data_IF_051302531080
#
_entry.id   IF_051302531080
#
_cell.length_a   1.000
_cell.length_b   1.000
_cell.length_c   1.000
_cell.angle_alpha   90.00
_cell.angle_beta   90.00
_cell.angle_gamma   90.00
#
_symmetry.space_group_name_H-M   'P 1'
#
loop_
_entity.id
_entity.type
_entity.pdbx_description
1 polymer ?
#
# COMPACT_ATOMS: atom_id res chain seq x y z
N UNK A 1 12.30 8.66 16.90
CA UNK A 1 11.14 9.91 17.34
C UNK A 1 9.73 9.33 18.05
N UNK A 2 9.60 9.39 19.15
CA UNK A 2 8.22 9.11 19.45
C UNK A 2 6.81 9.93 19.12
N UNK A 3 5.52 9.39 19.38
CA UNK A 3 4.96 10.15 18.45
C UNK A 3 4.30 11.79 19.34
N UNK A 4 4.80 12.41 20.03
CA UNK A 4 4.84 13.09 20.63
C UNK A 4 5.37 14.45 19.91
N UNK A 5 6.80 13.93 19.78
CA UNK A 5 7.64 14.45 18.95
C UNK A 5 7.43 14.50 17.40
N UNK A 6 6.86 13.52 16.80
CA UNK A 6 5.77 13.98 15.71
C UNK A 6 4.85 15.01 15.57
N UNK A 7 3.84 14.59 16.61
CA UNK A 7 3.16 15.84 16.72
C UNK A 7 3.72 17.29 17.17
N UNK A 8 4.83 17.68 17.35
CA UNK A 8 5.70 18.57 18.07
C UNK A 8 6.00 19.39 16.88
N UNK A 9 6.45 18.51 15.55
CA UNK A 9 6.64 18.92 14.63
C UNK A 9 6.09 20.07 13.63
N UNK A 10 4.27 19.50 13.70
CA UNK A 10 3.61 19.80 12.71
C UNK A 10 2.89 21.46 13.55
N UNK A 11 3.16 21.84 14.84
CA UNK A 11 3.34 22.81 15.85
C UNK A 11 3.69 23.55 15.87
N UNK A 12 5.30 23.19 15.62
CA UNK A 12 6.37 24.61 15.47
C UNK A 12 6.52 24.60 13.87
N UNK A 13 6.25 26.83 14.27
CA UNK A 13 6.52 27.13 12.93
C UNK A 13 7.44 27.55 12.16
N UNK A 14 9.08 26.91 12.86
CA UNK A 14 9.85 27.02 12.04
C UNK A 14 10.17 26.70 10.69
N UNK A 15 10.83 27.11 9.50
CA UNK A 15 11.05 26.19 8.72
C UNK A 15 11.96 25.26 9.07
N UNK A 16 11.41 23.61 7.81
CA UNK A 16 12.02 22.53 8.80
C UNK A 16 11.85 21.35 7.46
N UNK A 17 12.36 20.36 7.24
CA UNK A 17 12.54 19.08 6.52
C UNK A 17 11.73 18.14 7.44
N UNK A 18 10.91 17.56 6.98
CA UNK A 18 10.48 16.62 7.45
C UNK A 18 10.99 15.28 6.55
N UNK A 19 11.30 14.74 7.14
CA UNK A 19 11.47 12.99 6.81
C UNK A 19 10.71 11.85 7.03
N UNK A 20 9.65 11.38 6.05
CA UNK A 20 8.52 10.41 7.07
C UNK A 20 8.48 9.79 6.42
N UNK A 21 8.25 8.36 6.53
CA UNK A 21 7.82 7.39 5.64
C UNK A 21 5.86 7.12 6.11
N UNK A 22 5.16 6.51 4.89
CA UNK A 22 5.91 5.77 3.42
C UNK A 22 5.86 6.42 2.44
N UNK A 23 6.94 5.77 1.70
CA UNK A 23 7.02 6.31 0.31
C UNK A 23 6.47 7.13 -0.75
N UNK A 24 4.92 5.94 -0.30
CA UNK A 24 3.49 6.23 -0.98
C UNK A 24 2.95 7.38 -0.89
N UNK A 25 3.01 7.12 0.50
CA UNK A 25 2.00 8.13 1.25
C UNK A 25 1.01 7.69 2.24
N UNK A 26 0.57 6.40 1.77
CA UNK A 26 -0.58 5.21 1.93
C UNK A 26 -0.55 5.18 3.71
N UNK A 27 0.56 4.88 3.87
CA UNK A 27 0.75 5.04 5.30
C UNK A 27 1.71 5.38 6.62
N UNK A 28 1.77 5.11 7.55
CA UNK A 28 2.73 6.05 8.38
C UNK A 28 2.27 7.07 8.79
N UNK A 29 3.27 7.81 9.53
CA UNK A 29 3.22 9.02 10.15
C UNK A 29 3.43 10.49 8.97
N UNK A 30 3.87 9.32 7.69
CA UNK A 30 3.67 10.69 6.30
C UNK A 30 2.46 11.33 6.66
N UNK A 31 1.15 10.80 6.38
CA UNK A 31 -0.33 11.16 6.46
C UNK A 31 -0.61 11.73 7.54
N UNK A 32 -0.50 12.11 8.47
CA UNK A 32 -0.55 12.91 9.35
C UNK A 32 0.25 14.38 9.41
N UNK A 33 1.53 13.88 8.80
CA UNK A 33 1.92 15.30 8.24
C UNK A 33 1.94 16.14 7.32
N UNK A 34 1.17 15.26 5.92
CA UNK A 34 0.30 15.74 5.04
C UNK A 34 -1.22 16.44 5.36
N UNK A 35 -1.69 15.67 6.25
CA UNK A 35 -3.32 16.59 6.96
C UNK A 35 -2.91 18.03 7.44
N UNK A 36 -1.33 17.68 8.06
CA UNK A 36 -1.46 19.19 8.59
C UNK A 36 -0.40 20.43 7.73
N UNK A 37 -0.11 19.45 6.73
CA UNK A 37 0.91 20.74 5.63
C UNK A 37 0.51 20.74 4.05
N UNK A 38 -0.64 19.99 3.95
CA UNK A 38 -0.85 20.09 2.56
C UNK A 38 -1.69 21.29 1.91
N UNK A 39 -2.53 21.84 2.65
CA UNK A 39 -3.34 23.10 2.44
C UNK A 39 -2.37 24.41 2.26
N UNK A 40 -1.67 23.87 3.35
CA UNK A 40 -0.06 24.99 3.01
C UNK A 40 0.23 25.84 1.70
N UNK A 41 0.22 27.00 0.87
CA UNK A 41 1.20 27.07 -0.56
C UNK A 41 2.59 27.11 -0.12
N UNK A 42 2.73 27.73 1.19
CA UNK A 42 4.37 27.94 1.45
C UNK A 42 4.91 26.40 1.19
N UNK A 43 4.53 25.27 1.44
CA UNK A 43 4.95 24.06 1.49
C UNK A 43 5.43 23.43 0.14
N UNK A 44 6.41 22.51 0.51
CA UNK A 44 6.32 21.74 -0.66
C UNK A 44 6.49 20.11 -0.18
N UNK A 45 5.62 18.97 -0.88
CA UNK A 45 5.70 17.58 -1.16
C UNK A 45 6.76 16.80 -1.89
N UNK A 46 8.24 16.55 -1.22
CA UNK A 46 8.95 16.25 -2.13
C UNK A 46 8.80 14.25 -2.51
N UNK A 47 8.46 13.94 -3.16
CA UNK A 47 8.03 12.64 -3.83
C UNK A 47 9.65 12.05 -3.79
N UNK A 48 10.04 11.20 -3.15
CA UNK A 48 11.69 10.88 -3.29
C UNK A 48 11.73 9.37 -4.22
N UNK A 49 10.55 8.60 -4.90
CA UNK A 49 10.78 7.28 -5.82
C UNK A 49 9.53 7.09 -5.96
N UNK A 50 8.95 5.73 -6.66
CA UNK A 50 8.07 5.99 -7.55
C UNK A 50 7.10 5.54 -6.54
N UNK A 51 5.88 6.27 -7.79
CA UNK A 51 3.92 6.25 -7.16
C UNK A 51 3.62 5.22 -7.68
N UNK A 52 2.65 4.22 -6.84
CA UNK A 52 1.84 3.28 -7.83
C UNK A 52 0.92 3.75 -7.71
N UNK A 53 0.20 3.54 -8.77
CA UNK A 53 -0.99 3.30 -9.34
C UNK A 53 -2.32 3.13 -7.87
N UNK A 54 -2.83 4.18 -7.76
CA UNK A 54 -3.90 4.06 -6.86
C UNK A 54 -3.52 4.43 -5.26
N UNK A 55 -2.16 5.45 -5.22
CA UNK A 55 -1.85 5.10 -3.87
C UNK A 55 -2.11 6.96 -3.65
N UNK A 56 -1.91 7.64 -2.57
CA UNK A 56 -2.08 8.98 -2.33
C UNK A 56 -0.77 9.54 -3.12
N UNK A 57 -0.07 8.92 -2.62
CA UNK A 57 1.48 9.89 -3.33
C UNK A 57 1.01 9.50 -4.99
N UNK A 58 0.65 9.42 -5.87
CA UNK A 58 0.52 8.76 -7.18
C UNK A 58 -0.77 9.82 -7.52
N UNK A 59 -2.24 9.90 -6.65
CA UNK A 59 -2.59 10.95 -6.38
C UNK A 59 -2.32 12.24 -6.70
N UNK A 60 -1.65 12.46 -5.32
CA UNK A 60 -0.62 14.27 -5.24
C UNK A 60 0.28 14.62 -6.92
N UNK A 61 0.95 13.32 -7.49
CA UNK A 61 1.66 13.63 -8.10
C UNK A 61 1.28 13.74 -9.65
N UNK A 62 -0.46 13.52 -9.41
CA UNK A 62 -1.49 13.88 -11.16
C UNK A 62 -1.96 14.87 -10.22
N UNK A 63 -1.70 15.58 -9.44
CA UNK A 63 -2.26 17.01 -9.41
C UNK A 63 -3.53 17.28 -8.79
N UNK A 64 -4.27 15.95 -7.77
CA UNK A 64 -5.39 16.46 -7.66
C UNK A 64 -5.74 17.22 -6.64
N UNK A 65 -6.36 18.52 -6.50
CA UNK A 65 -7.05 19.27 -5.80
C UNK A 65 -7.57 19.14 -4.46
N UNK A 66 -8.12 18.16 -4.22
CA UNK A 66 -8.42 17.21 -2.86
C UNK A 66 -7.81 16.36 -2.78
N UNK A 67 -7.77 15.59 -1.30
CA UNK A 67 -7.47 14.36 -1.01
C UNK A 67 -8.19 13.94 0.09
N UNK A 68 -8.45 12.59 0.69
CA UNK A 68 -9.27 12.28 1.95
C UNK A 68 -8.06 11.45 2.69
N UNK A 69 -7.98 12.53 3.93
CA UNK A 69 -7.14 11.62 4.88
C UNK A 69 -7.78 11.65 6.30
N UNK A 70 -7.60 10.30 7.14
CA UNK A 70 -8.28 9.98 8.27
C UNK A 70 -10.09 10.70 7.67
N UNK A 71 -10.44 10.55 7.49
CA UNK A 71 -12.44 10.77 6.79
C UNK A 71 -12.32 12.40 6.67
N UNK A 72 -11.63 12.94 6.44
CA UNK A 72 -11.47 14.47 6.28
C UNK A 72 -11.13 14.57 4.87
N UNK A 73 -11.34 15.84 4.27
CA UNK A 73 -10.92 16.01 3.47
C UNK A 73 -9.96 17.40 3.51
N UNK A 74 -9.25 17.21 2.63
CA UNK A 74 -7.57 17.88 2.40
C UNK A 74 -7.48 18.62 1.20
N UNK A 75 -7.48 20.28 0.78
CA UNK A 75 -7.15 20.91 -0.10
C UNK A 75 -5.34 20.27 -0.20
N UNK A 76 -5.15 20.14 -1.78
CA UNK A 76 -3.74 20.64 -2.04
C UNK A 76 -3.64 22.14 -2.75
N UNK A 77 -2.72 22.16 -1.72
CA UNK A 77 -2.13 23.79 -2.24
C UNK A 77 -0.52 23.59 -1.84
N UNK A 78 0.05 22.50 -1.18
CA UNK A 78 1.63 22.47 -1.29
C UNK A 78 1.87 22.63 -2.35
N UNK A 79 2.95 22.94 -2.81
CA UNK A 79 3.98 22.46 -4.44
C UNK A 79 3.80 20.90 -4.08
N UNK A 80 4.19 20.25 -5.02
CA UNK A 80 4.24 18.49 -5.31
C UNK A 80 5.20 18.42 -6.47
N UNK A 81 6.17 18.11 -6.04
CA UNK A 81 7.53 17.89 -6.70
C UNK A 81 8.35 16.26 -6.21
N UNK A 82 8.62 16.11 -7.78
CA UNK A 82 9.37 14.75 -7.89
C UNK A 82 11.23 14.46 -8.06
N UNK A 83 11.92 13.64 -6.65
CA UNK A 83 13.17 13.41 -6.75
C UNK A 83 13.35 12.35 -7.71
N UNK A 84 13.87 13.09 -9.04
CA UNK A 84 14.44 12.23 -9.82
C UNK A 84 15.88 11.79 -9.55
N UNK A 85 15.96 10.08 -9.71
CA UNK A 85 17.37 9.54 -9.54
C UNK A 85 17.56 9.01 -7.78
N UNK A 86 16.52 8.97 -7.20
CA UNK A 86 16.67 9.00 -6.13
C UNK A 86 16.15 7.42 -5.52
N UNK A 87 15.89 6.54 -6.38
CA UNK A 87 15.51 5.40 -6.55
C UNK A 87 16.62 4.51 -5.78
N UNK A 88 16.12 3.63 -4.84
CA UNK A 88 17.60 2.48 -4.75
C UNK A 88 16.68 1.40 -5.91
N UNK A 89 15.52 1.14 -5.90
CA UNK A 89 15.39 0.34 -7.23
C UNK A 89 16.06 0.54 -8.80
N UNK A 90 16.38 -0.60 -9.27
CA UNK A 90 17.24 -0.66 -10.53
C UNK A 90 16.13 -0.41 -11.69
N UNK A 91 17.10 0.15 -12.53
CA UNK A 91 16.09 0.46 -13.77
C UNK A 91 16.11 -0.56 -14.64
N UNK A 92 15.73 -0.78 -15.99
CA UNK A 92 15.48 -1.56 -16.90
C UNK A 92 17.29 -2.15 -16.87
N UNK A 93 17.92 -1.10 -17.51
CA UNK A 93 19.03 -1.46 -18.01
C UNK A 93 20.12 -1.92 -16.72
N UNK A 94 19.83 -1.46 -15.55
CA UNK A 94 20.34 -2.16 -13.89
C UNK A 94 19.69 -3.48 -13.80
N UNK A 95 18.75 -4.18 -13.91
CA UNK A 95 17.73 -5.22 -13.82
C UNK A 95 18.67 -6.42 -15.17
N UNK A 96 18.63 -5.81 -16.26
CA UNK A 96 19.42 -6.58 -17.02
C UNK A 96 20.31 -6.88 -17.12
N UNK A 97 21.39 -6.02 -16.48
CA UNK A 97 22.79 -6.46 -15.90
C UNK A 97 23.02 -7.64 -14.49
N UNK A 98 22.01 -7.00 -13.78
CA UNK A 98 22.11 -8.21 -12.78
C UNK A 98 21.84 -9.28 -13.31
N UNK A 99 20.63 -9.74 -13.91
CA UNK A 99 20.35 -11.12 -14.90
C UNK A 99 21.67 -11.31 -15.34
N UNK A 100 22.14 -10.67 -16.25
CA UNK A 100 23.55 -11.11 -17.07
C UNK A 100 24.33 -11.41 -16.23
N UNK A 101 24.72 -10.95 -14.47
CA UNK A 101 25.73 -11.19 -14.22
C UNK A 101 25.95 -12.57 -12.99
N UNK A 102 24.48 -13.31 -13.35
CA UNK A 102 24.07 -14.16 -12.77
C UNK A 102 25.05 -15.75 -13.36
N UNK A 103 25.44 -16.24 -12.73
CA UNK A 103 26.38 -17.72 -13.24
C UNK A 103 26.62 -18.48 -12.60
N UNK A 104 26.02 -19.94 -12.83
CA UNK A 104 25.45 -20.03 -14.70
C UNK A 104 24.40 -19.47 -14.80
N UNK A 105 24.36 -19.36 -16.29
CA UNK A 105 23.13 -18.40 -16.70
C UNK A 105 21.71 -18.78 -16.61
N UNK A 106 21.04 -18.74 -16.04
CA UNK A 106 19.77 -18.98 -15.45
C UNK A 106 18.91 -19.48 -16.60
N UNK A 107 18.29 -21.43 -16.17
CA UNK A 107 17.56 -21.52 -17.61
C UNK A 107 16.24 -21.03 -17.89
N UNK A 108 15.40 -20.22 -16.80
CA UNK A 108 14.40 -19.61 -16.53
C UNK A 108 14.80 -18.34 -15.83
N UNK A 109 13.61 -17.31 -16.15
CA UNK A 109 13.64 -16.11 -15.63
C UNK A 109 12.31 -16.00 -15.50
N UNK A 110 11.33 -15.33 -14.13
CA UNK A 110 10.19 -15.29 -14.04
C UNK A 110 10.28 -13.72 -13.82
N UNK A 111 9.36 -12.86 -14.19
CA UNK A 111 9.61 -11.53 -14.36
C UNK A 111 7.82 -11.27 -13.16
N UNK A 112 8.52 -10.96 -11.83
CA UNK A 112 6.95 -10.68 -11.33
C UNK A 112 7.24 -9.40 -10.03
N UNK A 113 6.13 -8.53 -9.95
CA UNK A 113 6.10 -7.69 -8.84
C UNK A 113 5.88 -6.57 -9.74
N UNK A 114 5.35 -6.32 -10.62
CA UNK A 114 5.35 -5.12 -11.99
C UNK A 114 4.06 -4.24 -11.99
N UNK A 115 3.97 -3.60 -12.65
CA UNK A 115 2.48 -3.61 -13.66
C UNK A 115 2.79 -4.10 -15.02
N UNK A 116 1.58 -4.72 -14.99
CA UNK A 116 1.46 -5.60 -16.37
C UNK A 116 2.20 -5.48 -17.86
N UNK A 117 2.33 -3.86 -18.12
CA UNK A 117 2.92 -3.23 -19.10
C UNK A 117 4.63 -3.56 -18.90
N UNK A 118 4.92 -3.78 -17.74
CA UNK A 118 6.31 -3.27 -17.30
C UNK A 118 6.97 -4.61 -17.37
N UNK A 119 5.60 -5.48 -17.10
CA UNK A 119 6.49 -6.85 -16.73
C UNK A 119 6.57 -7.56 -17.94
N UNK A 120 5.57 -6.93 -18.41
CA UNK A 120 5.65 -7.73 -20.25
C UNK A 120 6.92 -7.66 -20.90
N UNK A 121 7.01 -5.83 -21.21
CA UNK A 121 8.41 -4.98 -21.69
C UNK A 121 9.81 -6.09 -21.06
N UNK A 122 9.69 -6.51 -20.10
CA UNK A 122 10.81 -6.30 -19.15
C UNK A 122 11.20 -8.21 -20.02
N UNK A 123 10.15 -9.19 -19.76
CA UNK A 123 10.30 -10.42 -20.39
C UNK A 123 10.07 -10.06 -21.90
N UNK A 124 9.92 -9.49 -22.84
CA UNK A 124 10.21 -9.22 -23.88
C UNK A 124 11.55 -9.16 -24.27
N UNK A 125 12.34 -7.84 -23.49
CA UNK A 125 13.90 -7.90 -23.47
C UNK A 125 14.60 -9.01 -23.17
N UNK A 126 14.40 -9.69 -21.94
CA UNK A 126 14.84 -10.86 -22.05
C UNK A 126 14.91 -12.26 -22.67
N UNK A 127 13.78 -12.20 -22.82
CA UNK A 127 13.19 -13.27 -24.59
C UNK A 127 14.44 -12.73 -25.35
N UNK A 128 14.53 -11.19 -26.29
CA UNK A 128 15.12 -10.83 -27.20
C UNK A 128 16.98 -11.10 -27.00
N UNK A 129 17.16 -11.17 -25.45
CA UNK A 129 18.62 -11.42 -25.09
C UNK A 129 18.94 -12.51 -24.81
N UNK A 130 18.22 -13.89 -25.52
CA UNK A 130 17.92 -15.36 -25.03
C UNK A 130 18.07 -15.86 -23.89
N UNK A 131 17.11 -15.06 -23.19
CA UNK A 131 16.66 -15.64 -22.12
C UNK A 131 15.54 -16.88 -21.77
N UNK A 132 15.25 -17.70 -21.61
CA UNK A 132 13.96 -18.52 -21.64
C UNK A 132 13.18 -17.49 -20.62
N UNK A 133 12.29 -16.35 -20.23
CA UNK A 133 11.88 -15.70 -19.28
C UNK A 133 10.27 -15.44 -19.40
N UNK A 134 9.67 -15.49 -18.19
CA UNK A 134 7.76 -15.33 -18.56
C UNK A 134 7.29 -14.68 -17.48
N UNK A 135 6.45 -13.68 -17.97
CA UNK A 135 5.94 -13.04 -17.40
C UNK A 135 4.63 -13.57 -16.60
N UNK A 136 4.48 -14.27 -15.88
CA UNK A 136 3.24 -15.33 -15.06
C UNK A 136 2.34 -14.35 -14.49
N UNK A 137 0.85 -14.66 -14.85
CA UNK A 137 -0.22 -14.17 -14.21
C UNK A 137 -0.09 -15.06 -12.45
N UNK A 138 -1.19 -14.42 -11.53
CA UNK A 138 -0.99 -15.06 -10.63
C UNK A 138 -2.27 -16.41 -10.66
N UNK A 139 -1.70 -17.31 -10.30
CA UNK A 139 -2.07 -18.70 -10.13
C UNK A 139 -1.65 -19.36 -11.68
N UNK A 140 -0.97 -18.77 -12.41
CA UNK A 140 0.07 -19.83 -13.20
C UNK A 140 0.85 -20.54 -12.19
N UNK A 141 0.83 -21.77 -13.18
CA UNK A 141 1.59 -23.12 -12.88
C UNK A 141 2.89 -23.40 -12.94
N UNK A 142 3.99 -23.48 -12.64
CA UNK A 142 5.28 -23.81 -13.34
C UNK A 142 6.03 -25.27 -12.34
N UNK A 143 6.43 -26.20 -13.39
CA UNK A 143 6.56 -27.12 -13.10
C UNK A 143 8.22 -27.21 -12.66
N UNK A 144 8.89 -26.84 -12.03
CA UNK A 144 10.88 -26.50 -11.67
C UNK A 144 11.34 -27.74 -12.15
N UNK A 145 11.07 -29.11 -11.40
CA UNK A 145 11.47 -29.91 -12.05
C UNK A 145 11.37 -30.94 -13.74
N UNK A 146 10.16 -30.61 -14.33
CA UNK A 146 10.06 -30.64 -15.37
C UNK A 146 9.96 -29.83 -16.73
N UNK A 147 10.83 -28.23 -16.01
CA UNK A 147 11.14 -27.23 -16.51
C UNK A 147 10.26 -26.63 -17.81
N UNK A 148 8.51 -26.66 -17.56
CA UNK A 148 7.48 -26.39 -18.17
C UNK A 148 6.17 -25.77 -17.56
N UNK A 149 5.75 -24.97 -17.97
CA UNK A 149 4.36 -24.55 -17.20
C UNK A 149 3.77 -25.39 -17.87
N UNK A 150 2.66 -26.08 -16.54
CA UNK A 150 1.47 -26.67 -16.43
C UNK A 150 0.14 -26.14 -16.52
N UNK A 151 0.23 -24.85 -16.17
CA UNK A 151 -0.95 -24.27 -16.23
C UNK A 151 -0.52 -22.67 -16.36
N UNK A 152 -1.32 -21.59 -17.34
CA UNK A 152 -0.79 -20.26 -17.54
C UNK A 152 -2.46 -19.77 -17.30
N UNK A 153 -2.57 -19.69 -16.12
CA UNK A 153 -3.28 -18.25 -15.75
C UNK A 153 -3.73 -17.08 -16.72
N UNK A 154 -5.22 -16.99 -16.85
CA UNK A 154 -5.37 -15.79 -17.57
C UNK A 154 -5.36 -14.43 -16.94
N UNK A 155 -5.08 -13.15 -17.22
CA UNK A 155 -5.29 -12.17 -16.64
C UNK A 155 -6.67 -12.04 -15.85
N UNK A 156 -6.46 -11.63 -14.73
CA UNK A 156 -7.78 -11.14 -13.66
C UNK A 156 -7.35 -9.93 -13.37
N UNK A 157 -8.47 -8.92 -13.50
CA UNK A 157 -8.55 -7.97 -13.02
C UNK A 157 -8.84 -7.82 -11.67
N UNK A 158 -8.06 -7.49 -10.72
CA UNK A 158 -8.25 -8.04 -8.88
C UNK A 158 -9.43 -6.52 -9.02
N UNK A 159 -10.30 -6.39 -8.95
CA UNK A 159 -11.05 -4.92 -8.57
C UNK A 159 -10.68 -5.08 -6.89
N UNK A 160 -10.21 -3.76 -6.20
CA UNK A 160 -9.88 -3.38 -5.18
C UNK A 160 -11.03 -3.42 -4.21
N UNK A 161 -11.20 -4.63 -4.00
CA UNK A 161 -12.57 -4.21 -2.40
C UNK A 161 -12.30 -4.33 -1.31
N UNK A 162 -11.75 -2.81 -1.23
CA UNK A 162 -10.99 -2.26 -0.25
C UNK A 162 -12.34 -1.61 0.80
N UNK A 163 -13.41 -1.11 -0.13
CA UNK A 163 -14.65 -0.24 0.58
C UNK A 163 -15.44 -1.85 1.11
N UNK A 164 -15.62 -2.66 0.20
CA UNK A 164 -16.44 -3.87 0.53
C UNK A 164 -16.20 -4.91 1.93
N UNK A 165 -14.81 -5.06 2.15
CA UNK A 165 -14.62 -5.93 2.72
C UNK A 165 -14.10 -4.48 4.38
N UNK A 166 -14.42 -3.15 4.13
CA UNK A 166 -14.61 -2.54 5.24
C UNK A 166 -16.03 -2.75 6.11
N UNK A 167 -16.55 -2.65 5.00
CA UNK A 167 -18.22 -2.28 5.51
C UNK A 167 -18.97 -3.55 5.83
N UNK A 168 -18.17 -5.39 5.38
CA UNK A 168 -18.74 -6.15 5.38
C UNK A 168 -17.79 -6.28 7.56
N UNK A 169 -16.67 -5.92 7.90
CA UNK A 169 -16.36 -6.02 9.13
C UNK A 169 -17.07 -5.47 10.01
N UNK A 170 -17.32 -4.07 9.52
CA UNK A 170 -18.25 -2.94 10.03
C UNK A 170 -19.84 -3.33 10.30
N UNK A 171 -20.15 -3.94 9.58
CA UNK A 171 -21.53 -5.13 9.66
C UNK A 171 -21.32 -5.63 10.86
N UNK A 172 -20.55 -6.34 10.97
CA UNK A 172 -20.13 -7.63 11.95
C UNK A 172 -20.04 -7.20 13.14
N UNK A 173 -19.17 -5.55 13.19
CA UNK A 173 -18.96 -5.38 14.27
C UNK A 173 -20.39 -4.61 15.28
N UNK A 174 -21.56 -4.14 14.44
CA UNK A 174 -22.51 -3.37 14.53
C UNK A 174 -23.30 -4.57 14.97
N UNK A 175 -23.43 -5.74 14.14
CA UNK A 175 -23.84 -6.49 14.53
C UNK A 175 -23.90 -7.27 16.08
N UNK A 176 -22.63 -7.45 16.24
CA UNK A 176 -21.63 -8.21 17.67
C UNK A 176 -22.45 -6.92 18.42
N UNK A 177 -22.01 -6.02 18.47
CA UNK A 177 -22.54 -5.12 19.38
C UNK A 177 -24.08 -5.02 20.20
N UNK A 178 -25.17 -4.86 18.88
CA UNK A 178 -26.55 -5.20 19.03
C UNK A 178 -26.55 -6.53 19.78
N UNK A 179 -26.23 -7.91 19.91
CA UNK A 179 -25.66 -8.74 20.31
C UNK A 179 -25.76 -8.49 21.16
N UNK A 180 -24.48 -7.79 21.99
CA UNK A 180 -24.09 -7.61 23.48
C UNK A 180 -25.11 -6.57 24.29
N UNK A 181 -25.63 -6.01 23.74
CA UNK A 181 -26.75 -4.89 24.08
C UNK A 181 -28.23 -5.69 24.45
N UNK A 182 -28.44 -6.41 23.62
CA UNK A 182 -29.32 -7.11 23.67
C UNK A 182 -29.16 -8.06 25.14
N UNK A 183 -27.99 -9.59 25.04
CA UNK A 183 -28.19 -9.63 26.36
C UNK A 183 -27.90 -9.00 27.51
N UNK A 184 -26.86 -7.86 27.73
CA UNK A 184 -27.35 -6.87 28.71
C UNK A 184 -28.50 -6.40 29.07
N UNK A 185 -29.38 -6.17 28.36
CA UNK A 185 -30.92 -5.71 28.52
C UNK A 185 -31.55 -7.17 28.98
N UNK A 186 -31.63 -8.14 28.71
CA UNK A 186 -31.94 -9.38 29.52
C UNK A 186 -31.46 -9.93 30.43
N UNK A 187 -30.15 -9.55 30.89
CA UNK A 187 -29.98 -9.63 32.38
C UNK A 187 -30.16 -8.62 33.28
N UNK A 188 -31.01 -7.36 32.78
CA UNK A 188 -31.09 -6.62 33.77
C UNK A 188 -31.95 -6.78 34.93
N UNK A 189 -32.73 -7.86 34.72
CA UNK A 189 -33.72 -8.20 35.44
C UNK A 189 -33.28 -9.69 36.42
N UNK A 190 -32.08 -10.29 35.62
CA UNK A 190 -31.01 -11.25 36.54
C UNK A 190 -30.66 -10.84 37.93
N UNK A 191 -30.75 -11.48 39.42
CA UNK A 191 -29.43 -11.85 40.32
C UNK A 191 -28.18 -10.60 39.98
N UNK A 192 -27.80 -10.01 41.28
CA UNK A 192 -26.41 -9.59 40.70
C UNK A 192 -25.21 -10.33 40.84
N UNK A 193 -25.66 -11.52 41.81
CA UNK A 193 -24.69 -12.53 41.36
C UNK A 193 -24.41 -13.17 40.19
N UNK A 194 -25.00 -13.14 39.10
CA UNK A 194 -25.38 -14.12 37.90
C UNK A 194 -24.89 -12.61 37.32
N UNK A 195 -25.30 -11.56 37.23
CA UNK A 195 -24.77 -10.70 35.96
C UNK A 195 -22.78 -10.00 36.82
N UNK A 196 -22.69 -10.36 37.92
CA UNK A 196 -21.28 -10.32 38.53
C UNK A 196 -20.56 -11.31 37.81
N UNK A 197 -20.97 -12.47 37.73
CA UNK A 197 -19.93 -13.68 37.13
C UNK A 197 -19.66 -13.15 35.63
N UNK A 198 -21.01 -12.47 34.36
CA UNK A 198 -21.10 -12.56 33.40
C UNK A 198 -19.92 -11.40 33.06
N UNK A 199 -19.84 -10.62 33.89
CA UNK A 199 -18.72 -9.50 33.60
C UNK A 199 -17.75 -10.09 34.16
N UNK A 200 -17.25 -10.94 34.29
CA UNK A 200 -15.92 -11.47 35.01
C UNK A 200 -15.60 -12.48 33.78
N UNK A 201 -16.20 -12.69 32.84
CA UNK A 201 -15.93 -13.77 31.73
C UNK A 201 -15.83 -13.18 30.36
N UNK A 202 -15.81 -11.57 30.18
CA UNK A 202 -15.57 -11.01 29.16
C UNK A 202 -14.26 -10.05 29.47
#
# INVERSE_FOLDING_TARGET
PTVEHSRAINNDPRPKIILSASGMCDAGRIRHHLKHNLWKSENLVLLAGYQANGTLGRSLQEGVKTVRLFGEEVAVRAEIAMLHGASGHADQAGLLRWVEAIAPKPQFVFVNHGDEENCEAFRDLLTKEGYTAFAPYSGTVFDVAAGRLDYVAEPRRIEKTGSARKKEVYTLLVETARRLLALAVAFREQSNQRVRKFTADI
#
